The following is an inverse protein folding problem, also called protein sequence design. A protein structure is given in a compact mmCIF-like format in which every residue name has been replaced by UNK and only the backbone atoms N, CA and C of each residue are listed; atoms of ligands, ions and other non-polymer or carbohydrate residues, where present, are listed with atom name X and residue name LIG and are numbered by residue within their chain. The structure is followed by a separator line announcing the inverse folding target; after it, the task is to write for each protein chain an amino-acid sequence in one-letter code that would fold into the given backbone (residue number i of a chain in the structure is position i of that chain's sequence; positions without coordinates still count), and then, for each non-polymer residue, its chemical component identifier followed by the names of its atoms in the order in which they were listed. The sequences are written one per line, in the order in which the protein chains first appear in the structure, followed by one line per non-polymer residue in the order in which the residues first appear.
data_IF_737073778447
#
_entry.id   IF_737073778447
#
_cell.length_a   1.000
_cell.length_b   1.000
_cell.length_c   1.000
_cell.angle_alpha   90.00
_cell.angle_beta   90.00
_cell.angle_gamma   90.00
#
_symmetry.space_group_name_H-M   'P 1'
#
loop_
_entity.id
_entity.type
_entity.pdbx_description
1 polymer ?
#
# COMPACT_ATOMS: atom_id res chain seq x y z
N UNK A 1 4.26 30.16 -9.78
CA UNK A 1 3.52 30.39 -8.30
C UNK A 1 3.25 29.79 -7.31
N UNK A 2 3.90 28.70 -7.03
CA UNK A 2 3.61 27.94 -5.84
C UNK A 2 4.67 28.50 -4.78
N UNK A 3 5.32 29.47 -4.85
CA UNK A 3 6.94 29.37 -3.73
C UNK A 3 6.91 30.99 -3.66
N UNK A 4 5.87 31.42 -3.76
CA UNK A 4 6.39 33.54 -3.07
C UNK A 4 5.29 33.53 -1.91
N UNK A 5 5.69 33.25 -0.70
CA UNK A 5 5.03 33.33 0.66
C UNK A 5 3.51 33.06 0.38
N UNK A 6 2.89 31.61 -0.66
CA UNK A 6 1.54 31.61 -0.14
C UNK A 6 0.97 31.35 0.65
N UNK A 7 0.39 31.62 1.56
CA UNK A 7 -0.37 30.60 3.01
C UNK A 7 -0.16 29.19 2.58
N UNK A 8 -0.49 28.53 3.57
CA UNK A 8 -0.33 26.73 3.73
C UNK A 8 -1.82 26.69 2.62
N UNK A 9 -2.90 27.56 3.38
CA UNK A 9 -4.33 26.90 2.57
C UNK A 9 -4.43 27.44 1.15
N UNK A 10 -3.93 28.31 0.46
CA UNK A 10 -4.00 28.69 -0.48
C UNK A 10 -3.38 27.13 -1.61
N UNK A 11 -1.68 27.11 -1.01
CA UNK A 11 -1.23 25.76 -1.48
C UNK A 11 -2.23 24.87 -1.10
N UNK A 12 -2.70 24.34 -0.15
CA UNK A 12 -3.59 23.03 -0.31
C UNK A 12 -4.82 22.76 -1.55
N UNK A 13 -5.13 24.59 -1.59
CA UNK A 13 -6.53 24.48 -1.87
C UNK A 13 -6.12 24.26 -3.79
N UNK A 14 -4.82 24.90 -4.07
CA UNK A 14 -4.63 24.36 -5.83
C UNK A 14 -4.60 22.98 -5.29
N UNK A 15 -3.72 22.29 -4.59
CA UNK A 15 -2.99 20.88 -4.41
C UNK A 15 -4.39 20.00 -5.07
N UNK A 16 -5.67 20.69 -3.80
CA UNK A 16 -7.14 19.72 -3.59
C UNK A 16 -7.55 20.24 -5.56
N UNK A 17 -7.71 21.18 -6.12
CA UNK A 17 -7.96 21.18 -6.99
C UNK A 17 -7.35 20.18 -8.18
N UNK A 18 -5.56 20.31 -8.40
CA UNK A 18 -5.35 19.54 -9.07
C UNK A 18 -5.59 17.67 -8.51
N UNK A 19 -6.14 17.37 -7.22
CA UNK A 19 -6.29 16.62 -7.07
C UNK A 19 -7.47 15.81 -7.91
N UNK A 20 -8.61 16.75 -7.72
CA UNK A 20 -9.63 16.46 -8.73
C UNK A 20 -9.88 16.43 -10.00
N UNK A 21 -8.87 17.81 -10.87
CA UNK A 21 -9.16 17.02 -11.61
C UNK A 21 -7.86 15.79 -12.23
N UNK A 22 -7.61 15.15 -11.43
CA UNK A 22 -6.54 14.14 -11.69
C UNK A 22 -7.53 12.68 -11.07
N UNK A 23 -8.20 13.10 -10.40
CA UNK A 23 -9.27 11.56 -9.94
C UNK A 23 -10.24 11.46 -11.15
N UNK A 24 -10.74 12.82 -11.75
CA UNK A 24 -11.46 12.85 -12.94
C UNK A 24 -11.27 12.25 -14.13
N UNK A 25 -9.46 11.80 -13.89
CA UNK A 25 -9.48 11.60 -15.48
C UNK A 25 -8.59 9.72 -14.79
N UNK A 26 -9.14 9.47 -14.14
CA UNK A 26 -8.86 7.93 -13.54
C UNK A 26 -9.66 6.74 -14.20
N UNK A 27 -10.69 6.65 -14.67
CA UNK A 27 -11.14 5.84 -15.31
C UNK A 27 -11.31 6.09 -17.08
N UNK A 28 -10.48 7.10 -17.35
CA UNK A 28 -9.43 6.84 -18.61
C UNK A 28 -8.13 5.81 -18.80
N UNK A 29 -7.70 6.81 -17.32
CA UNK A 29 -6.48 6.00 -16.95
C UNK A 29 -5.89 4.36 -16.88
N UNK A 30 -7.66 3.86 -16.50
CA UNK A 30 -7.99 2.62 -15.73
C UNK A 30 -8.00 1.84 -17.11
N UNK A 31 -9.06 2.18 -18.03
CA UNK A 31 -9.19 1.93 -19.33
C UNK A 31 -8.08 1.41 -20.19
N UNK A 32 -7.01 2.39 -20.15
CA UNK A 32 -5.74 2.17 -21.23
C UNK A 32 -4.22 1.01 -20.19
N UNK A 33 -4.85 1.21 -19.14
CA UNK A 33 -3.72 -0.23 -17.98
C UNK A 33 -4.19 -0.96 -17.74
N UNK A 34 -2.62 -2.53 -17.41
CA UNK A 34 -2.85 -3.75 -16.49
C UNK A 34 -3.86 -2.95 -14.97
N UNK A 35 -3.75 -4.28 -14.37
CA UNK A 35 -4.01 -4.01 -12.67
C UNK A 35 -2.80 -3.68 -12.27
N UNK A 36 -1.94 -4.02 -12.05
CA UNK A 36 -1.05 -3.31 -11.18
C UNK A 36 -0.06 -2.31 -11.76
N UNK A 37 -0.29 -1.94 -12.86
CA UNK A 37 0.29 -1.01 -13.56
C UNK A 37 -0.38 0.09 -13.03
N UNK A 38 -1.73 0.01 -13.81
CA UNK A 38 -2.86 0.77 -13.10
C UNK A 38 -2.74 1.67 -11.53
N UNK A 39 -2.19 0.85 -10.17
CA UNK A 39 -2.25 0.78 -9.38
C UNK A 39 -0.56 2.01 -8.85
N UNK A 40 0.55 1.35 -10.07
CA UNK A 40 1.38 1.67 -9.57
C UNK A 40 1.32 3.27 -10.28
N UNK A 41 0.97 3.35 -11.16
CA UNK A 41 0.59 5.00 -11.75
C UNK A 41 0.20 6.18 -10.98
N UNK A 42 -1.01 5.35 -10.18
CA UNK A 42 -1.89 6.25 -9.29
C UNK A 42 -0.89 6.41 -7.78
N UNK A 43 -0.47 5.20 -7.45
CA UNK A 43 0.81 5.22 -6.26
C UNK A 43 1.77 6.27 -6.27
N UNK A 44 2.31 6.70 -8.13
CA UNK A 44 3.38 7.41 -8.37
C UNK A 44 2.82 8.96 -8.52
N UNK A 45 1.65 8.95 -9.07
CA UNK A 45 0.89 10.68 -9.00
C UNK A 45 1.18 10.86 -7.37
N UNK A 46 0.80 10.20 -6.28
CA UNK A 46 0.60 10.36 -4.96
C UNK A 46 2.07 10.48 -4.41
N UNK A 47 2.54 9.67 -4.64
CA UNK A 47 3.88 10.30 -4.19
C UNK A 47 4.95 11.33 -4.92
N UNK A 48 4.39 11.71 -6.24
CA UNK A 48 4.24 13.44 -6.92
C UNK A 48 3.59 14.52 -5.81
N UNK A 49 2.78 14.32 -5.15
CA UNK A 49 1.74 15.04 -4.61
C UNK A 49 2.87 14.89 -3.38
N UNK A 50 3.17 14.13 -2.82
CA UNK A 50 3.60 14.13 -1.54
C UNK A 50 5.12 14.73 -1.40
N UNK A 51 5.98 14.83 -2.56
CA UNK A 51 6.99 15.21 -3.03
C UNK A 51 7.13 16.58 -3.36
N UNK A 52 5.88 16.75 -3.46
CA UNK A 52 5.76 18.55 -3.77
C UNK A 52 5.45 19.41 -2.22
N UNK A 53 4.39 18.27 -1.12
CA UNK A 53 4.01 19.23 0.24
C UNK A 53 5.86 19.07 0.58
N UNK A 54 6.40 18.14 0.71
CA UNK A 54 7.57 18.45 1.70
C UNK A 54 8.61 19.50 1.04
N UNK A 55 8.78 19.92 -0.63
CA UNK A 55 9.54 20.69 -1.22
C UNK A 55 8.69 22.20 -0.14
N UNK A 56 7.60 22.63 -0.45
CA UNK A 56 6.62 23.64 -0.16
C UNK A 56 7.30 23.83 1.39
N UNK A 57 6.85 23.02 2.01
CA UNK A 57 6.92 22.83 3.11
C UNK A 57 8.82 23.07 3.64
N UNK A 58 9.81 22.29 3.18
CA UNK A 58 11.28 22.82 3.37
C UNK A 58 11.48 24.65 2.60
N UNK A 59 10.92 24.53 1.98
CA UNK A 59 11.41 25.93 1.18
C UNK A 59 10.44 27.23 2.26
N UNK A 60 9.35 26.90 2.84
CA UNK A 60 8.66 28.25 3.19
C UNK A 60 9.29 28.22 4.36
N UNK A 61 10.07 27.19 5.36
CA UNK A 61 10.80 26.78 6.85
C UNK A 61 12.41 27.49 6.74
N UNK A 62 12.47 27.13 5.55
CA UNK A 62 14.25 27.90 5.31
C UNK A 62 14.84 29.05 4.31
N UNK A 63 13.48 29.37 3.57
CA UNK A 63 13.28 30.44 2.60
C UNK A 63 14.81 30.38 1.18
N UNK A 64 15.50 31.43 1.87
CA UNK A 64 16.19 31.23 0.75
C UNK A 64 17.55 30.46 0.92
N UNK A 65 17.95 30.34 2.03
CA UNK A 65 19.09 29.25 2.63
C UNK A 65 18.53 27.74 3.07
N UNK A 66 17.72 27.02 1.59
CA UNK A 66 17.71 25.80 1.68
C UNK A 66 18.48 24.61 2.42
N UNK A 67 18.96 23.85 3.07
CA UNK A 67 19.73 23.42 3.31
C UNK A 67 19.92 22.05 2.02
N UNK A 68 20.89 21.19 2.02
CA UNK A 68 21.00 19.75 1.15
C UNK A 68 20.13 18.51 2.19
N UNK A 69 19.41 18.63 1.01
CA UNK A 69 18.20 17.57 0.94
C UNK A 69 18.74 16.39 2.17
N UNK A 70 19.55 16.21 2.35
CA UNK A 70 20.22 15.02 3.56
C UNK A 70 20.27 15.55 4.92
N UNK A 71 21.05 16.76 4.54
CA UNK A 71 20.70 17.68 6.24
C UNK A 71 19.71 17.85 6.93
N UNK A 72 18.32 17.78 6.29
CA UNK A 72 17.24 17.99 7.07
C UNK A 72 16.78 16.64 7.44
N UNK A 73 16.89 16.13 8.67
CA UNK A 73 16.67 15.00 9.31
C UNK A 73 15.34 14.53 9.52
N UNK A 74 14.88 14.33 8.09
CA UNK A 74 13.53 13.85 8.06
C UNK A 74 13.31 12.81 6.67
N UNK A 75 12.55 11.94 6.74
CA UNK A 75 12.02 11.01 5.40
C UNK A 75 10.78 10.71 6.05
N UNK A 76 10.08 11.14 4.64
CA UNK A 76 8.16 10.50 4.28
C UNK A 76 8.56 8.91 3.86
N UNK A 77 7.92 8.07 3.97
CA UNK A 77 7.83 6.65 4.04
C UNK A 77 6.30 6.40 4.19
N UNK A 78 6.38 5.65 2.85
CA UNK A 78 5.10 4.69 2.51
C UNK A 78 4.99 3.63 3.24
N UNK A 79 3.73 2.91 3.57
CA UNK A 79 3.62 1.97 4.50
C UNK A 79 2.55 1.07 3.84
N UNK A 80 2.09 -0.20 3.51
CA UNK A 80 1.11 -1.03 3.56
C UNK A 80 0.82 -0.81 1.84
N UNK A 81 0.11 -1.11 1.50
CA UNK A 81 -0.15 -1.06 0.39
C UNK A 81 0.51 -0.14 -0.54
N UNK A 82 0.43 1.48 -0.23
CA UNK A 82 1.21 2.26 -0.63
C UNK A 82 2.29 2.40 -0.71
N UNK A 83 3.14 1.49 0.23
CA UNK A 83 4.32 0.82 0.34
C UNK A 83 5.07 0.11 -0.58
N UNK A 84 4.10 -0.65 -1.04
CA UNK A 84 4.05 -1.95 -2.13
C UNK A 84 3.89 -1.28 -3.21
N UNK A 85 2.96 -0.57 -3.63
CA UNK A 85 3.00 0.15 -5.04
C UNK A 85 2.04 -0.60 -5.38
N UNK A 86 1.03 -0.28 -4.64
CA UNK A 86 -0.59 -1.47 -4.76
C UNK A 86 -1.59 -0.01 -4.39
N UNK A 87 -1.41 0.73 -4.06
CA UNK A 87 -2.70 2.26 -3.79
C UNK A 87 -4.09 1.82 -4.44
N UNK A 88 -4.74 1.40 -4.04
CA UNK A 88 -6.46 1.36 -4.39
C UNK A 88 -6.76 2.62 -4.66
N UNK A 89 -7.55 3.19 -5.36
CA UNK A 89 -7.67 4.94 -5.67
C UNK A 89 -8.29 5.19 -4.72
N UNK A 90 -9.58 4.75 -3.59
CA UNK A 90 -9.95 5.39 -2.94
C UNK A 90 -9.64 4.59 -1.38
N UNK A 91 -7.97 4.21 -1.86
CA UNK A 91 -7.66 3.10 -0.03
C UNK A 91 -6.74 5.17 0.57
N UNK A 92 -6.98 4.20 1.95
CA UNK A 92 -5.96 5.31 2.65
C UNK A 92 -4.79 5.16 2.24
N UNK A 93 -4.06 6.42 2.12
CA UNK A 93 -2.67 6.64 2.33
C UNK A 93 -2.14 6.37 3.15
N UNK A 94 -1.09 5.33 3.90
CA UNK A 94 -0.43 4.79 4.95
C UNK A 94 0.61 5.87 4.95
N UNK A 95 0.67 6.99 5.23
CA UNK A 95 2.31 7.48 5.49
C UNK A 95 2.91 7.82 7.43
N UNK A 96 4.42 7.65 7.27
CA UNK A 96 4.89 7.69 8.15
C UNK A 96 5.97 8.65 8.02
N UNK A 97 6.12 9.54 9.01
CA UNK A 97 7.35 10.56 9.10
C UNK A 97 7.96 10.17 9.61
N UNK A 98 9.76 9.64 9.74
CA UNK A 98 10.52 9.06 10.50
C UNK A 98 11.46 10.63 10.99
N UNK A 99 12.06 10.46 11.79
CA UNK A 99 13.03 11.61 12.20
C UNK A 99 13.99 11.68 13.02
N UNK A 100 15.00 12.60 13.27
CA UNK A 100 15.81 12.15 14.33
C UNK A 100 15.89 14.01 14.74
N UNK A 101 15.67 13.89 16.11
CA UNK A 101 15.87 15.24 17.26
C UNK A 101 17.57 15.68 16.99
N UNK A 102 17.66 16.93 15.60
CA UNK A 102 18.85 17.22 15.74
C UNK A 102 18.59 18.76 16.15
N UNK A 103 20.07 19.06 17.25
CA UNK A 103 20.28 20.42 17.41
C UNK A 103 20.17 21.71 16.20
N UNK A 104 19.39 22.96 15.81
CA UNK A 104 18.76 23.65 15.01
C UNK A 104 18.02 23.43 13.92
N UNK A 105 17.21 22.36 13.70
CA UNK A 105 16.37 21.94 13.15
C UNK A 105 14.85 22.02 13.84
N UNK A 106 14.14 22.75 13.48
CA UNK A 106 12.80 22.57 14.21
C UNK A 106 11.76 21.53 13.36
N UNK A 107 12.36 20.36 13.38
CA UNK A 107 11.94 19.15 12.47
C UNK A 107 10.19 19.02 12.93
N UNK A 108 9.97 19.09 14.05
CA UNK A 108 8.50 18.67 14.54
C UNK A 108 7.81 20.12 14.08
N UNK A 109 8.09 21.19 13.59
CA UNK A 109 7.25 22.41 13.02
C UNK A 109 6.77 22.26 11.36
N UNK A 110 8.77 21.37 11.04
CA UNK A 110 8.14 21.01 9.21
C UNK A 110 7.29 19.85 9.38
N UNK A 111 7.03 19.06 10.13
CA UNK A 111 6.23 17.71 10.23
C UNK A 111 4.90 18.19 10.39
N UNK A 112 4.71 18.95 11.60
CA UNK A 112 3.32 19.82 11.76
C UNK A 112 2.56 20.36 10.07
N UNK A 113 3.82 21.55 9.57
CA UNK A 113 3.11 22.42 8.19
C UNK A 113 3.10 21.15 7.14
N UNK A 114 3.69 20.16 7.14
CA UNK A 114 3.27 19.17 6.14
C UNK A 114 2.39 18.41 6.13
N UNK A 115 2.08 17.96 7.25
CA UNK A 115 0.25 17.40 8.24
C UNK A 115 -0.40 18.23 7.34
N UNK A 116 -0.27 19.68 7.84
CA UNK A 116 -1.36 20.68 7.48
C UNK A 116 -1.81 20.87 6.48
N UNK A 117 -0.85 20.80 5.52
CA UNK A 117 -1.00 21.16 3.91
C UNK A 117 -1.63 19.76 3.19
N UNK A 118 -1.45 18.43 4.03
CA UNK A 118 -2.22 17.16 3.23
C UNK A 118 -3.62 17.29 3.92
N UNK A 119 -3.59 17.37 4.85
CA UNK A 119 -5.39 17.36 5.72
C UNK A 119 -5.90 18.65 4.85
N UNK A 120 -5.27 19.68 4.50
CA UNK A 120 -6.59 20.29 3.80
C UNK A 120 -6.83 19.78 2.11
N UNK A 121 -6.11 19.04 1.60
CA UNK A 121 -5.91 18.65 0.55
C UNK A 121 -7.47 17.34 0.17
N UNK A 122 -7.53 16.96 1.20
CA UNK A 122 -8.79 16.24 1.08
C UNK A 122 -8.29 14.84 1.25
N UNK A 123 -7.29 14.68 0.72
CA UNK A 123 -6.48 12.81 0.80
C UNK A 123 -6.96 12.07 1.90
N UNK A 124 -7.77 11.04 1.98
CA UNK A 124 -7.80 10.31 3.19
C UNK A 124 -6.30 9.85 3.65
N UNK A 125 -5.77 9.98 4.16
CA UNK A 125 -4.23 10.15 4.86
C UNK A 125 -4.52 9.33 6.45
N UNK A 126 -3.61 8.39 6.60
CA UNK A 126 -3.51 8.18 7.59
C UNK A 126 -2.24 7.94 8.03
N UNK A 127 -1.25 8.87 8.97
CA UNK A 127 -0.10 9.19 9.16
C UNK A 127 0.48 8.53 10.47
N UNK A 128 1.50 8.41 10.45
CA UNK A 128 2.57 7.86 11.95
C UNK A 128 3.48 9.29 11.91
N UNK A 129 4.22 9.53 13.12
CA UNK A 129 5.51 10.67 13.31
C UNK A 129 5.92 9.34 14.33
N UNK A 130 7.69 9.15 14.32
CA UNK A 130 8.56 8.62 14.97
C UNK A 130 9.78 8.80 14.81
N UNK A 131 10.35 9.10 15.76
CA UNK A 131 12.00 8.84 15.51
C UNK A 131 12.52 7.63 15.17
N UNK A 132 13.70 7.70 15.13
CA UNK A 132 14.43 6.13 14.53
C UNK A 132 14.37 4.90 15.16
N UNK A 133 15.25 6.12 16.96
CA UNK A 133 15.02 5.15 17.85
C UNK A 133 13.79 4.62 18.13
N UNK A 134 12.82 4.84 18.33
CA UNK A 134 11.68 4.59 18.66
C UNK A 134 11.14 3.14 17.58
N UNK A 135 11.17 3.23 16.35
CA UNK A 135 10.89 2.18 15.49
C UNK A 135 10.61 0.40 16.18
N UNK A 136 12.11 0.40 16.94
CA UNK A 136 12.05 -1.13 17.59
C UNK A 136 10.69 -1.08 18.64
N UNK A 137 10.93 -0.35 19.29
CA UNK A 137 9.81 -0.41 20.57
C UNK A 137 8.68 -0.46 20.40
N UNK A 138 8.17 0.69 19.32
CA UNK A 138 7.15 0.65 19.15
C UNK A 138 6.14 -0.64 17.96
N UNK A 139 7.41 -1.33 16.80
CA UNK A 139 7.31 -2.68 16.58
C UNK A 139 6.94 -3.67 17.41
N UNK A 140 7.22 -3.90 18.91
CA UNK A 140 6.80 -4.45 19.61
C UNK A 140 5.46 -4.28 20.38
N UNK A 141 4.88 -3.11 19.71
CA UNK A 141 3.47 -2.71 20.83
C UNK A 141 2.12 -3.52 19.87
N UNK A 142 2.57 -3.86 18.72
CA UNK A 142 1.20 -3.76 17.69
C UNK A 142 1.70 -4.46 16.76
N UNK A 143 1.46 -5.56 16.52
CA UNK A 143 2.09 -6.32 14.99
C UNK A 143 1.50 -5.56 13.95
N UNK A 144 0.61 -4.87 14.01
CA UNK A 144 0.02 -3.96 12.65
C UNK A 144 1.72 -2.79 11.81
N UNK A 145 2.38 -2.78 12.92
CA UNK A 145 3.26 -1.62 12.68
C UNK A 145 4.49 -2.37 12.31
N UNK A 146 4.59 -3.52 12.72
CA UNK A 146 5.34 -4.78 12.10
C UNK A 146 5.21 -4.66 10.90
N UNK A 147 4.62 -5.00 10.79
CA UNK A 147 3.99 -5.41 9.25
C UNK A 147 4.23 -4.38 8.40
N UNK A 148 3.63 -2.98 8.87
CA UNK A 148 3.77 -1.75 8.09
C UNK A 148 5.33 -1.76 7.88
N UNK A 149 5.87 -1.93 8.61
CA UNK A 149 7.42 -1.47 8.72
C UNK A 149 8.33 -2.17 7.52
N UNK A 150 7.72 -3.37 7.59
CA UNK A 150 8.67 -4.43 6.54
C UNK A 150 8.12 -4.21 4.98
N UNK A 151 7.06 -3.57 4.95
CA UNK A 151 6.31 -2.92 3.79
C UNK A 151 6.93 -1.47 3.63
N UNK A 152 7.62 -1.06 3.86
CA UNK A 152 7.66 0.38 4.48
C UNK A 152 8.70 0.78 2.44
N UNK A 153 8.55 2.06 2.23
CA UNK A 153 9.60 2.09 0.95
C UNK A 153 9.36 3.79 1.23
N UNK A 154 10.61 5.03 0.76
CA UNK A 154 10.88 6.06 1.27
C UNK A 154 9.92 6.74 -0.10
N UNK A 155 9.86 7.39 0.33
CA UNK A 155 9.18 8.50 -0.97
C UNK A 155 10.20 9.83 -1.12
N UNK A 156 10.63 10.91 -0.07
CA UNK A 156 11.12 11.54 -0.24
C UNK A 156 12.06 12.36 1.30
N UNK A 157 12.96 12.89 1.41
CA UNK A 157 13.34 13.74 2.43
C UNK A 157 15.11 12.99 2.85
N UNK A 158 15.55 12.88 3.74
CA UNK A 158 16.67 12.33 3.88
C UNK A 158 17.41 11.06 3.47
N UNK A 159 18.12 10.59 2.80
CA UNK A 159 18.39 9.50 2.13
C UNK A 159 19.60 8.62 3.93
N UNK A 160 19.99 8.91 4.67
CA UNK A 160 20.78 9.12 5.85
C UNK A 160 19.85 8.69 6.93
N UNK A 161 18.53 9.39 7.06
CA UNK A 161 17.54 8.79 7.98
C UNK A 161 16.74 7.28 7.45
N UNK A 162 17.05 7.45 6.21
CA UNK A 162 15.83 6.71 4.93
C UNK A 162 16.84 5.12 5.83
N UNK A 163 18.43 5.11 5.80
CA UNK A 163 19.09 4.06 5.72
C UNK A 163 19.24 3.53 7.28
N UNK A 164 19.29 4.73 8.32
CA UNK A 164 19.03 4.55 9.66
C UNK A 164 17.44 3.56 10.10
N UNK A 165 16.71 4.00 9.14
CA UNK A 165 15.13 2.77 9.47
C UNK A 165 15.36 1.92 8.61
N UNK A 166 15.56 1.75 8.00
CA UNK A 166 16.25 0.49 7.26
C UNK A 166 17.35 -0.60 7.97
N UNK A 167 18.17 -0.03 8.75
CA UNK A 167 18.78 -0.71 10.06
C UNK A 167 17.93 -1.16 10.55
N UNK A 168 17.22 -0.20 11.33
CA UNK A 168 16.20 -0.27 12.77
C UNK A 168 15.01 -1.66 12.41
N UNK A 169 14.70 -1.54 11.03
CA UNK A 169 13.52 -2.14 10.38
C UNK A 169 13.84 -4.05 9.97
N UNK A 170 15.36 -3.87 9.65
CA UNK A 170 16.30 -5.18 9.54
C UNK A 170 16.94 -5.76 10.61
N UNK A 171 16.79 -5.13 12.04
CA UNK A 171 16.35 -5.56 13.55
C UNK A 171 14.60 -6.27 14.01
N UNK A 172 13.59 -5.22 13.92
CA UNK A 172 12.51 -5.35 13.74
C UNK A 172 12.13 -6.87 12.89
N UNK A 173 12.40 -7.02 11.88
CA UNK A 173 12.43 -8.07 10.98
C UNK A 173 12.44 -9.54 11.46
N UNK A 174 13.82 -9.73 12.35
CA UNK A 174 14.14 -10.49 12.76
C UNK A 174 13.81 -10.98 14.57
N UNK A 175 13.57 -9.89 14.98
CA UNK A 175 12.52 -10.26 16.41
C UNK A 175 11.45 -11.05 15.99
N UNK A 176 11.44 -11.80 17.27
CA UNK A 176 10.09 -12.73 17.23
C UNK A 176 9.19 -13.26 16.02
N UNK A 177 10.17 -13.48 15.47
CA UNK A 177 9.61 -14.25 14.01
C UNK A 177 8.62 -14.85 14.19
N UNK A 178 8.94 -16.52 14.45
CA UNK A 178 7.69 -17.30 15.27
C UNK A 178 6.23 -16.52 15.52
N UNK A 179 6.57 -15.85 16.46
CA UNK A 179 5.02 -14.95 17.85
C UNK A 179 4.44 -14.10 16.30
N UNK A 180 5.40 -13.34 15.24
CA UNK A 180 4.74 -12.81 14.03
C UNK A 180 4.36 -13.62 13.04
N UNK A 181 4.79 -15.23 12.76
CA UNK A 181 4.08 -15.77 11.72
C UNK A 181 2.99 -16.48 11.89
N UNK A 182 2.59 -17.02 13.86
CA UNK A 182 1.74 -17.36 14.39
C UNK A 182 0.45 -16.88 14.42
N UNK A 183 0.86 -14.97 14.78
CA UNK A 183 0.11 -14.31 15.24
C UNK A 183 -0.72 -13.94 13.30
N UNK A 184 -0.10 -14.02 12.46
CA UNK A 184 -0.55 -13.67 11.28
C UNK A 184 -1.40 -14.77 10.70
N UNK A 185 -1.11 -16.09 10.63
CA UNK A 185 -1.83 -17.01 10.59
C UNK A 185 -3.44 -17.18 11.40
N UNK A 186 -3.42 -16.97 12.65
CA UNK A 186 -4.52 -16.57 13.05
C UNK A 186 -5.04 -15.45 12.77
N UNK A 187 -5.00 -14.14 12.51
CA UNK A 187 -5.50 -13.12 11.62
C UNK A 187 -5.89 -13.74 10.82
N UNK A 188 -5.15 -14.45 9.77
CA UNK A 188 -6.07 -14.61 8.35
C UNK A 188 -7.17 -15.60 9.04
N UNK A 189 -7.28 -17.07 9.62
CA UNK A 189 -8.19 -17.59 10.24
C UNK A 189 -9.54 -16.93 10.66
N UNK A 190 -9.50 -16.04 11.10
CA UNK A 190 -10.35 -14.91 11.57
C UNK A 190 -11.07 -14.50 10.88
N UNK A 191 -10.13 -13.72 9.82
CA UNK A 191 -10.83 -12.80 8.61
C UNK A 191 -11.58 -14.14 7.63
N UNK A 192 -10.75 -14.87 7.59
CA UNK A 192 -11.78 -16.60 6.48
C UNK A 192 -13.11 -16.50 7.09
N UNK A 193 -12.60 -16.76 8.64
CA UNK A 193 -14.34 -17.06 9.25
C UNK A 193 -15.47 -15.91 9.32
N UNK A 194 -14.87 -14.15 9.11
CA UNK A 194 -15.39 -13.45 9.23
C UNK A 194 -15.77 -13.19 7.91
N UNK A 195 -15.24 -12.91 6.64
CA UNK A 195 -15.57 -13.17 5.15
C UNK A 195 -14.97 -14.51 4.48
N UNK A 196 -15.92 -15.68 4.64
CA UNK A 196 -16.07 -16.70 4.06
C UNK A 196 -16.42 -16.54 2.01
N UNK A 197 -15.61 -17.60 1.60
CA UNK A 197 -15.89 -17.43 -0.19
C UNK A 197 -17.81 -17.19 -0.62
N UNK A 198 -17.97 -16.26 -0.77
CA UNK A 198 -19.69 -16.63 -0.99
C UNK A 198 -19.76 -15.88 -2.55
N UNK A 199 -20.62 -15.47 -2.66
CA UNK A 199 -21.60 -14.82 -4.34
C UNK A 199 -20.99 -13.41 -4.23
N UNK A 200 -20.78 -12.70 -3.40
CA UNK A 200 -20.55 -11.20 -2.66
C UNK A 200 -19.36 -11.23 -2.24
N UNK A 201 -18.00 -11.77 -2.60
CA UNK A 201 -16.71 -11.58 -1.68
C UNK A 201 -16.28 -10.81 -1.54
N UNK A 202 -15.17 -10.50 -0.45
CA UNK A 202 -14.85 -9.74 0.30
C UNK A 202 -13.55 -9.88 -0.37
N UNK A 203 -13.09 -8.81 -1.55
CA UNK A 203 -11.50 -9.05 -2.40
C UNK A 203 -10.31 -9.12 -1.78
N UNK A 204 -10.48 -7.96 -0.71
CA UNK A 204 -9.03 -7.75 0.26
C UNK A 204 -8.65 -8.87 1.47
N UNK A 205 -10.26 -8.98 2.07
CA UNK A 205 -9.86 -9.86 3.67
C UNK A 205 -10.21 -10.76 3.30
N UNK A 206 -11.26 -11.47 2.36
CA UNK A 206 -11.86 -12.81 2.41
C UNK A 206 -10.91 -14.10 1.63
N UNK A 207 -11.50 -15.02 1.74
CA UNK A 207 -10.77 -16.37 1.22
C UNK A 207 -10.46 -16.49 -0.51
N UNK A 208 -9.10 -16.27 -0.33
CA UNK A 208 -8.38 -15.96 -1.77
C UNK A 208 -7.87 -14.26 -2.05
N UNK A 209 -8.22 -13.29 -1.48
CA UNK A 209 -8.23 -12.23 -0.92
C UNK A 209 -6.60 -11.81 -1.35
N UNK A 210 -6.43 -10.17 -1.21
CA UNK A 210 -5.27 -9.83 -1.46
C UNK A 210 -4.63 -9.96 0.09
N UNK A 211 -5.38 -10.13 1.62
CA UNK A 211 -4.65 -10.48 2.73
C UNK A 211 -3.99 -12.62 2.40
N UNK A 212 -4.00 -13.15 1.72
CA UNK A 212 -3.61 -14.59 1.11
C UNK A 212 -2.38 -14.32 0.83
N UNK A 213 -2.61 -13.29 -0.79
CA UNK A 213 -1.33 -12.92 -0.99
C UNK A 213 0.06 -12.20 -0.49
N UNK A 214 -0.83 -11.47 0.71
CA UNK A 214 0.07 -10.24 0.81
C UNK A 214 1.14 -11.11 2.29
N UNK A 215 0.41 -12.39 3.07
CA UNK A 215 0.66 -13.52 3.84
C UNK A 215 1.96 -13.94 3.25
N UNK A 216 1.84 -14.39 2.08
CA UNK A 216 3.03 -15.16 1.59
C UNK A 216 4.26 -13.98 1.18
N UNK A 217 3.74 -12.78 0.84
CA UNK A 217 4.85 -11.86 0.78
C UNK A 217 5.25 -11.36 1.96
N UNK A 218 4.59 -11.53 3.33
CA UNK A 218 5.56 -11.15 4.70
C UNK A 218 6.22 -12.08 4.96
N UNK A 219 5.40 -13.03 5.46
CA UNK A 219 6.45 -14.52 5.98
C UNK A 219 7.49 -14.52 4.97
N UNK A 220 7.61 -14.37 3.58
CA UNK A 220 8.93 -14.44 3.05
C UNK A 220 9.77 -13.04 2.90
N UNK A 221 9.31 -12.54 3.36
CA UNK A 221 10.14 -11.12 3.62
C UNK A 221 10.70 -11.30 4.78
N UNK A 222 10.05 -11.78 5.75
CA UNK A 222 10.92 -11.77 6.95
C UNK A 222 12.16 -13.03 6.95
N UNK A 223 11.36 -14.29 6.30
CA UNK A 223 12.41 -15.40 6.19
C UNK A 223 13.96 -14.61 5.29
N UNK A 224 13.59 -14.25 3.94
CA UNK A 224 14.53 -13.94 2.90
C UNK A 224 14.95 -13.14 2.53
N UNK A 225 13.99 -11.82 2.69
CA UNK A 225 14.19 -10.41 2.81
C UNK A 225 13.71 -9.94 1.11
N UNK A 226 13.05 -10.93 1.17
CA UNK A 226 12.55 -10.76 -0.75
C UNK A 226 11.73 -9.66 -0.86
N UNK A 227 11.96 -8.77 -2.26
CA UNK A 227 11.00 -7.74 -2.19
C UNK A 227 10.04 -7.77 -3.05
N UNK A 228 10.04 -9.05 -4.08
CA UNK A 228 8.12 -9.54 -4.51
C UNK A 228 8.21 -11.16 -3.77
N UNK A 229 7.13 -11.45 -4.24
CA UNK A 229 6.55 -13.03 -4.00
C UNK A 229 7.45 -14.12 -4.95
N UNK A 230 8.35 -13.47 -6.36
CA UNK A 230 8.76 -13.58 -7.43
C UNK A 230 9.96 -13.77 -7.38
N UNK A 231 10.59 -13.61 -6.05
CA UNK A 231 12.15 -13.73 -5.74
C UNK A 231 12.06 -14.80 -4.83
N UNK A 232 11.42 -15.07 -4.31
CA UNK A 232 11.31 -17.08 -3.51
C UNK A 232 12.17 -17.24 -3.75
N UNK A 233 12.87 -18.56 -3.33
CA UNK A 233 13.94 -19.80 -3.51
C UNK A 233 12.54 -20.54 -4.97
N UNK A 234 13.33 -21.15 -5.61
CA UNK A 234 12.63 -22.08 -6.64
C UNK A 234 11.83 -23.21 -5.73
N UNK A 235 11.99 -23.79 -5.08
CA UNK A 235 11.84 -24.55 -3.64
C UNK A 235 10.38 -24.64 -3.23
N UNK A 236 10.18 -23.02 -2.99
CA UNK A 236 8.96 -22.87 -2.50
C UNK A 236 8.03 -22.48 -3.32
N UNK A 237 8.54 -21.79 -4.44
CA UNK A 237 7.73 -21.11 -5.77
C UNK A 237 8.68 -21.99 -6.99
N UNK A 238 7.67 -22.61 -7.85
CA UNK A 238 8.30 -22.34 -9.35
C UNK A 238 7.07 -21.36 -10.03
N UNK A 239 8.38 -21.93 -11.53
CA UNK A 239 8.15 -20.45 -12.24
C UNK A 239 6.35 -20.76 -12.99
N UNK A 240 5.89 -21.45 -13.04
CA UNK A 240 4.05 -22.07 -13.66
C UNK A 240 3.19 -21.63 -12.84
N UNK A 241 3.58 -22.06 -11.65
CA UNK A 241 2.93 -21.75 -10.47
C UNK A 241 2.91 -20.06 -10.40
N UNK A 242 4.03 -19.53 -10.40
CA UNK A 242 4.14 -17.94 -10.48
C UNK A 242 3.46 -17.55 -11.26
N UNK A 243 3.27 -17.73 -12.70
CA UNK A 243 2.58 -17.28 -13.70
C UNK A 243 0.79 -17.18 -13.31
N UNK A 244 0.75 -18.58 -12.87
CA UNK A 244 -0.73 -18.77 -12.74
C UNK A 244 -1.68 -17.70 -11.70
N UNK A 245 -0.72 -17.83 -10.71
CA UNK A 245 -1.34 -17.02 -9.37
C UNK A 245 -0.94 -15.24 -9.72
N UNK A 246 -0.19 -14.82 -10.41
CA UNK A 246 0.11 -13.57 -11.03
C UNK A 246 -1.24 -13.27 -11.56
N UNK A 247 -1.49 -14.07 -12.84
CA UNK A 247 -2.27 -13.85 -13.82
C UNK A 247 -3.67 -13.25 -12.68
N UNK A 248 -4.06 -14.63 -12.04
CA UNK A 248 -5.19 -14.32 -11.16
C UNK A 248 -5.39 -13.07 -9.86
N UNK A 249 -4.25 -12.96 -9.85
CA UNK A 249 -3.73 -11.48 -9.04
C UNK A 249 -4.26 -10.81 -9.32
N UNK A 250 -3.61 -10.18 -10.67
CA UNK A 250 -3.53 -9.05 -12.03
C UNK A 250 -4.86 -8.98 -12.25
N UNK A 251 -5.89 -9.60 -12.35
CA UNK A 251 -7.06 -10.02 -12.57
C UNK A 251 -7.98 -8.96 -11.29
N UNK A 252 -7.60 -9.59 -10.07
CA UNK A 252 -8.30 -9.33 -9.11
C UNK A 252 -8.11 -7.79 -8.66
N UNK A 253 -6.41 -7.33 -9.11
CA UNK A 253 -6.53 -5.79 -8.79
C UNK A 253 -7.09 -4.87 -9.96
N UNK A 254 -7.17 -5.32 -11.02
CA UNK A 254 -8.68 -4.61 -11.86
C UNK A 254 -10.14 -4.75 -11.28
N UNK A 255 -10.54 -6.35 -10.77
CA UNK A 255 -11.74 -6.09 -10.21
C UNK A 255 -12.00 -5.10 -9.01
N UNK A 256 -10.83 -4.97 -8.42
CA UNK A 256 -11.27 -4.10 -7.30
C UNK A 256 -11.04 -2.56 -7.48
N UNK A 257 -9.82 -2.25 -8.47
CA UNK A 257 -9.80 -0.74 -8.76
C UNK A 257 -11.18 -0.58 -9.74
N UNK A 258 -11.59 -1.45 -10.73
CA UNK A 258 -13.22 -0.89 -10.93
C UNK A 258 -14.32 -0.71 -10.21
N UNK A 259 -14.12 -1.70 -9.37
CA UNK A 259 -15.26 -1.57 -8.02
C UNK A 259 -15.08 -0.24 -6.78
N UNK A 260 -13.73 0.22 -7.32
CA UNK A 260 -13.58 1.53 -6.37
C UNK A 260 -13.99 2.84 -7.65
N UNK A 261 -13.93 2.74 -8.49
CA UNK A 261 -14.28 4.14 -9.68
C UNK A 261 -15.59 3.62 -9.93
N UNK A 262 -16.11 2.05 -9.75
CA UNK A 262 -18.23 2.22 -9.55
C UNK A 262 -18.56 3.12 -8.24
N UNK A 263 -17.68 2.53 -7.52
CA UNK A 263 -18.71 2.94 -6.45
C UNK A 263 -18.38 4.26 -5.70
N UNK A 264 -17.20 4.85 -6.20
CA UNK A 264 -16.67 6.37 -5.90
C UNK A 264 -16.07 6.13 -4.47
N UNK A 265 -15.88 5.11 -3.94
CA UNK A 265 -15.41 5.33 -2.69
C UNK A 265 -14.53 3.75 -1.89
N UNK A 266 -13.76 3.47 -1.07
CA UNK A 266 -13.41 2.19 -0.70
C UNK A 266 -14.47 1.20 -0.49
N UNK A 267 -14.50 0.31 -1.35
CA UNK A 267 -14.99 -1.08 -1.56
C UNK A 267 -14.70 -2.05 -1.53
N UNK A 268 -14.42 -2.90 -0.63
CA UNK A 268 -13.87 -4.32 -0.92
C UNK A 268 -14.70 -5.20 -0.99
N UNK A 269 -15.77 -5.25 -0.77
CA UNK A 269 -17.12 -6.25 -1.11
C UNK A 269 -17.66 -6.27 -2.27
N UNK A 270 -17.71 -6.89 -3.40
CA UNK A 270 -18.13 -7.41 -4.77
C UNK A 270 -19.31 -7.32 -4.67
N UNK A 271 -20.66 -6.42 -4.23
CA UNK A 271 -21.70 -6.89 -4.23
C UNK A 271 -22.35 -7.54 -5.39
N UNK A 272 -23.87 -7.92 -5.15
CA UNK A 272 -24.31 -8.31 -6.13
C UNK A 272 -24.88 -7.05 -7.30
N UNK A 273 -25.34 -6.36 -6.85
CA UNK A 273 -25.56 -4.74 -7.92
C UNK A 273 -24.79 -4.13 -8.13
N UNK A 274 -23.69 -4.17 -7.44
CA UNK A 274 -22.52 -3.48 -8.46
C UNK A 274 -21.80 -4.29 -9.65
N UNK A 275 -21.72 -5.86 -9.96
CA UNK A 275 -21.46 -6.77 -10.52
C UNK A 275 -21.69 -6.25 -11.86
N UNK A 276 -23.20 -5.73 -12.27
CA UNK A 276 -23.10 -5.27 -14.05
C UNK A 276 -22.29 -4.11 -14.37
N UNK A 277 -22.26 -3.39 -13.39
CA UNK A 277 -21.15 -2.03 -13.66
C UNK A 277 -19.81 -2.52 -13.60
N UNK A 278 -19.00 -3.42 -12.74
CA UNK A 278 -17.43 -3.97 -12.28
C UNK A 278 -18.00 -4.94 -13.80
N UNK A 279 -18.51 -5.72 -14.39
CA UNK A 279 -18.03 -6.06 -15.09
C UNK A 279 -18.03 -5.32 -16.34
N UNK A 280 -18.71 -4.42 -17.05
CA UNK A 280 -19.07 -3.48 -17.88
C UNK A 280 -17.78 -2.57 -18.17
N UNK A 281 -17.12 -2.12 -17.19
CA UNK A 281 -16.06 -1.47 -17.16
C UNK A 281 -14.90 -2.33 -17.48
N UNK A 282 -15.02 -3.79 -16.84
CA UNK A 282 -13.76 -4.55 -17.34
C UNK A 282 -14.31 -5.11 -19.06
N UNK A 283 -15.19 -4.41 -19.68
CA UNK A 283 -15.54 -5.17 -21.26
C UNK A 283 -16.17 -6.52 -21.39
N UNK A 284 -16.98 -6.84 -20.38
CA UNK A 284 -18.04 -7.95 -20.32
C UNK A 284 -19.27 -7.21 -20.83
N UNK A 285 -19.55 -8.36 -21.85
CA UNK A 285 -21.17 -7.66 -22.39
C UNK A 285 -22.20 -7.80 -21.32
N UNK A 286 -22.85 -6.48 -21.33
CA UNK A 286 -23.91 -6.20 -20.61
C UNK A 286 -25.04 -7.29 -20.42
N UNK A 287 -25.13 -8.22 -20.06
CA UNK A 287 -25.97 -9.42 -20.18
C UNK A 287 -26.04 -10.22 -18.96
N UNK A 288 -26.86 -11.05 -18.96
CA UNK A 288 -26.95 -11.67 -17.76
C UNK A 288 -25.36 -13.01 -17.88
N UNK A 289 -25.53 -13.47 -18.96
CA UNK A 289 -24.56 -14.52 -19.38
C UNK A 289 -23.11 -13.81 -19.22
N UNK A 290 -23.00 -12.51 -19.51
CA UNK A 290 -21.61 -11.89 -19.14
C UNK A 290 -21.01 -11.33 -17.92
N UNK A 291 -22.31 -10.69 -16.43
CA UNK A 291 -22.27 -10.96 -15.74
C UNK A 291 -21.52 -12.39 -15.30
N UNK A 292 -22.75 -13.62 -15.25
CA UNK A 292 -22.07 -14.68 -14.73
C UNK A 292 -20.95 -15.12 -15.44
N UNK A 293 -20.47 -14.60 -16.34
CA UNK A 293 -18.57 -15.29 -16.84
C UNK A 293 -17.83 -14.54 -15.96
N UNK A 294 -18.27 -13.30 -15.50
CA UNK A 294 -17.43 -12.14 -15.16
C UNK A 294 -17.26 -13.00 -13.01
N UNK A 295 -18.38 -12.93 -12.76
CA UNK A 295 -18.83 -13.45 -11.26
C UNK A 295 -17.80 -14.72 -11.24
N UNK A 296 -17.45 -15.63 -12.34
CA UNK A 296 -17.32 -17.19 -12.36
C UNK A 296 -15.86 -16.90 -12.58
N UNK A 297 -15.14 -15.75 -13.43
CA UNK A 297 -13.94 -15.55 -13.40
C UNK A 297 -13.28 -14.96 -11.65
N UNK A 298 -13.93 -14.22 -11.05
CA UNK A 298 -13.89 -13.44 -9.89
C UNK A 298 -13.49 -14.74 -9.01
N UNK A 299 -14.23 -15.81 -8.92
CA UNK A 299 -14.27 -16.65 -7.86
C UNK A 299 -13.39 -17.76 -8.12
N UNK A 300 -12.79 -17.87 -9.47
CA UNK A 300 -11.76 -19.04 -9.64
C UNK A 300 -10.44 -18.38 -9.90
N UNK A 301 -10.05 -17.33 -9.94
CA UNK A 301 -9.25 -16.35 -9.67
C UNK A 301 -8.87 -16.09 -7.68
N UNK A 302 -10.17 -15.83 -7.29
CA UNK A 302 -9.99 -16.37 -5.37
C UNK A 302 -9.36 -17.35 -4.91
N UNK A 303 -9.87 -18.65 -5.81
CA UNK A 303 -9.54 -20.13 -5.10
C UNK A 303 -8.17 -20.07 -5.88
N UNK A 304 -7.68 -19.80 -6.80
CA UNK A 304 -6.30 -19.88 -7.69
C UNK A 304 -5.56 -19.32 -6.49
N UNK A 305 -5.58 -18.08 -6.24
CA UNK A 305 -5.09 -17.38 -5.46
C UNK A 305 -4.95 -18.10 -3.58
N UNK A 306 -6.04 -18.56 -3.41
CA UNK A 306 -6.41 -19.05 -1.96
C UNK A 306 -5.44 -20.54 -2.24
N UNK A 307 -4.99 -21.61 -3.07
CA UNK A 307 -4.80 -22.49 -3.80
C UNK A 307 -3.24 -22.28 -3.57
N UNK A 308 -2.59 -21.62 -4.20
CA UNK A 308 -0.89 -21.13 -4.11
C UNK A 308 -0.43 -20.63 -3.02
N UNK A 309 -1.47 -19.28 -2.71
CA UNK A 309 -0.83 -18.92 -0.96
C UNK A 309 -0.72 -20.06 0.49
N UNK A 310 -1.65 -21.03 -0.05
CA UNK A 310 -1.78 -22.36 1.36
C UNK A 310 -0.52 -22.72 1.24
N UNK A 311 -0.33 -23.33 -0.14
CA UNK A 311 0.70 -24.24 -0.43
C UNK A 311 2.10 -23.80 -0.31
N UNK A 312 1.90 -22.20 -0.20
CA UNK A 312 3.17 -21.33 -0.21
C UNK A 312 3.94 -21.14 1.07
N UNK A 313 2.70 -20.38 1.69
CA UNK A 313 2.83 -20.57 3.74
C UNK A 313 3.30 -21.81 4.21
N UNK A 314 2.43 -22.87 3.49
CA UNK A 314 2.54 -24.08 4.41
C UNK A 314 4.26 -24.65 4.54
N UNK A 315 4.85 -24.32 3.33
CA UNK A 315 5.64 -24.82 2.54
C UNK A 315 7.35 -23.57 3.58
N UNK A 316 6.71 -22.13 3.57
CA UNK A 316 7.69 -21.29 3.88
C UNK A 316 7.42 -21.79 5.75
N UNK A 317 6.40 -21.74 6.34
CA UNK A 317 6.57 -21.95 7.69
C UNK A 317 7.16 -23.46 8.37
N UNK A 318 7.47 -24.55 7.28
CA UNK A 318 7.84 -25.75 7.36
C UNK A 318 9.30 -25.97 7.57
N UNK A 319 10.06 -24.50 6.47
CA UNK A 319 11.47 -23.99 6.61
C UNK A 319 11.98 -23.88 7.36
N UNK A 320 10.84 -22.78 8.46
CA UNK A 320 11.52 -21.93 9.30
C UNK A 320 11.84 -23.47 10.95
N UNK A 321 11.16 -24.22 10.99
CA UNK A 321 11.18 -25.15 11.64
C UNK A 321 12.23 -25.89 11.63
N UNK A 322 13.20 -25.71 10.28
CA UNK A 322 14.18 -26.81 10.03
C UNK A 322 15.65 -26.23 10.26
#
# INVERSE_FOLDING_TARGET
MLYNNAADFEIAKVLKQDIKIYFDTLEETFATSGGKDFLVKHTKKIDSILKHVYKVATRDMFGDYLPMKNSIPLSLVALGSYGREQLCVHSDIDLMLVYKDVPGYNVKELIEKILYILWDTGLKLGHRVHTVDELFDVSKTDITIKTALIESRMIEGSSFIWMETQNAISQIRHDDVEEFIQQKLQEQEEKHRKYPLTMEPNLKEGVGGFRDANLVFWIGKIHFNVENIKNLPAHIINEKEYKTFRIALEFLFRVRSALHLVSKKKEDKLRLDLIPYVATILGYENSKKGHMRFAKKVTDSLKTVRLYSTIWIETLTRDYHK
#
